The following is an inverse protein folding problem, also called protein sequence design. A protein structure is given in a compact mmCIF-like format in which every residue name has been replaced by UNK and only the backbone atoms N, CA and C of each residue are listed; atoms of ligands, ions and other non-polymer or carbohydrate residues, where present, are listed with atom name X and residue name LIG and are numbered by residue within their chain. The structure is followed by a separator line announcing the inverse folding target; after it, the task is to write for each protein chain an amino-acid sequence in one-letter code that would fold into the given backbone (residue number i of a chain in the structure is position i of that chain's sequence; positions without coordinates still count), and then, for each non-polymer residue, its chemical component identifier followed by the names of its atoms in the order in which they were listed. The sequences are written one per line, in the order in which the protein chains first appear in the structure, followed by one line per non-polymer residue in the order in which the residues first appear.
data_IF_806074672410
#
_entry.id   IF_806074672410
#
_cell.length_a   1.000
_cell.length_b   1.000
_cell.length_c   1.000
_cell.angle_alpha   90.00
_cell.angle_beta   90.00
_cell.angle_gamma   90.00
#
_symmetry.space_group_name_H-M   'P 1'
#
loop_
_entity.id
_entity.type
_entity.pdbx_description
1 polymer ?
#
# COMPACT_ATOMS: atom_id res chain seq x y z
N UNK A 1 -13.42 30.83 6.10
CA UNK A 1 -12.86 29.98 5.93
C UNK A 1 -12.02 29.80 4.97
N UNK A 2 -11.39 28.90 4.61
CA UNK A 2 -10.42 29.18 3.35
C UNK A 2 -10.58 27.37 3.04
N UNK A 3 -10.98 28.22 1.83
CA UNK A 3 -11.72 26.73 0.31
C UNK A 3 -10.51 25.34 0.70
N UNK A 4 -10.82 24.20 0.62
CA UNK A 4 -9.63 23.33 0.65
C UNK A 4 -9.17 23.70 -0.73
N UNK A 5 -7.74 23.72 -1.41
CA UNK A 5 -7.24 23.78 -2.57
C UNK A 5 -7.42 22.47 -3.40
N UNK A 6 -8.27 22.22 -4.04
CA UNK A 6 -8.86 20.80 -4.64
C UNK A 6 -7.21 20.36 -5.79
N UNK A 7 -7.05 19.45 -6.00
CA UNK A 7 -6.21 18.92 -6.64
C UNK A 7 -6.53 19.13 -8.46
N UNK A 8 -5.54 19.44 -9.14
CA UNK A 8 -5.86 19.89 -10.43
C UNK A 8 -4.92 18.58 -11.36
N UNK A 9 -5.85 17.48 -12.03
CA UNK A 9 -5.61 16.33 -12.95
C UNK A 9 -5.05 16.92 -14.36
N UNK A 10 -3.70 17.00 -14.43
CA UNK A 10 -3.54 17.21 -15.87
C UNK A 10 -3.55 16.66 -16.54
N UNK A 11 -4.30 16.66 -17.80
CA UNK A 11 -4.04 15.60 -18.70
C UNK A 11 -3.82 16.28 -20.71
N UNK A 12 -3.34 15.20 -21.53
CA UNK A 12 -3.13 16.04 -23.02
C UNK A 12 -4.34 16.69 -23.55
N UNK A 13 -4.47 17.27 -23.92
CA UNK A 13 -5.45 18.03 -24.87
C UNK A 13 -4.63 18.02 -26.64
N UNK A 14 -5.85 16.76 -26.97
CA UNK A 14 -5.31 17.09 -29.00
C UNK A 14 -5.82 18.88 -29.38
N UNK A 15 -6.99 19.39 -28.53
CA UNK A 15 -7.10 20.18 -29.38
C UNK A 15 -6.21 21.39 -29.03
N UNK A 16 -5.39 21.75 -27.73
CA UNK A 16 -4.57 22.17 -27.21
C UNK A 16 -3.37 22.39 -28.38
N UNK A 17 -3.22 20.70 -28.70
CA UNK A 17 -1.70 20.46 -29.69
C UNK A 17 -1.89 21.08 -30.73
N UNK A 18 -3.29 20.82 -31.02
CA UNK A 18 -4.25 21.40 -32.51
C UNK A 18 -3.66 23.29 -32.49
N UNK A 19 -4.11 23.78 -31.64
CA UNK A 19 -3.91 25.08 -31.54
C UNK A 19 -2.36 25.18 -31.33
N UNK A 20 -1.64 24.94 -30.49
CA UNK A 20 -0.14 25.27 -30.28
C UNK A 20 0.51 25.12 -32.08
N UNK A 21 0.09 24.82 -32.52
CA UNK A 21 0.46 24.71 -34.31
C UNK A 21 0.58 25.97 -35.03
N UNK A 22 -0.63 26.45 -34.49
CA UNK A 22 -1.21 28.27 -34.81
C UNK A 22 -0.23 29.36 -33.74
N UNK A 23 -0.56 28.82 -32.73
CA UNK A 23 -0.24 29.74 -31.36
C UNK A 23 0.89 28.94 -30.63
N UNK A 24 2.11 29.62 -30.68
CA UNK A 24 2.76 28.18 -30.03
C UNK A 24 2.92 28.65 -28.48
N UNK A 25 2.24 29.85 -28.25
CA UNK A 25 2.08 30.01 -26.58
C UNK A 25 1.32 29.35 -25.82
N UNK A 26 0.17 28.32 -26.46
CA UNK A 26 -0.17 27.10 -26.36
C UNK A 26 0.33 26.40 -25.06
N UNK A 27 1.21 26.48 -25.33
CA UNK A 27 2.68 25.38 -24.56
C UNK A 27 2.59 25.74 -23.36
N UNK A 28 2.24 27.39 -22.91
CA UNK A 28 2.55 28.04 -21.66
C UNK A 28 1.47 28.23 -20.87
N UNK A 29 0.04 27.06 -21.65
CA UNK A 29 -0.92 27.52 -20.92
C UNK A 29 -1.02 26.20 -20.46
N UNK A 30 -2.26 26.18 -19.33
CA UNK A 30 -3.53 25.15 -18.80
C UNK A 30 -4.82 25.81 -19.03
N UNK A 31 -5.45 24.69 -19.39
CA UNK A 31 -6.76 24.83 -19.95
C UNK A 31 -7.64 24.23 -18.72
N UNK A 32 -8.62 24.83 -18.33
CA UNK A 32 -9.35 24.44 -17.30
C UNK A 32 -10.85 24.41 -18.03
N UNK A 33 -11.81 23.36 -16.75
CA UNK A 33 -13.34 23.72 -17.02
C UNK A 33 -13.77 24.69 -16.15
N UNK A 34 -15.66 25.24 -16.28
CA UNK A 34 -15.60 26.35 -16.11
C UNK A 34 -15.67 26.05 -14.50
N UNK A 35 -15.69 24.91 -13.56
CA UNK A 35 -15.64 24.79 -12.25
C UNK A 35 -14.76 24.75 -11.56
N UNK A 36 -13.80 23.97 -12.69
CA UNK A 36 -12.19 24.03 -11.66
C UNK A 36 -11.97 25.33 -11.92
N UNK A 37 -11.81 26.16 -13.24
CA UNK A 37 -11.72 27.72 -12.76
C UNK A 37 -12.00 28.31 -11.91
N UNK A 38 -13.35 28.34 -11.68
CA UNK A 38 -13.65 28.83 -10.13
C UNK A 38 -13.25 28.06 -8.60
N UNK A 39 -12.56 27.19 -8.72
CA UNK A 39 -12.00 26.52 -7.68
C UNK A 39 -10.79 26.90 -7.44
N UNK A 40 -9.75 27.14 -8.41
CA UNK A 40 -8.53 27.32 -8.61
C UNK A 40 -8.34 29.11 -8.83
N UNK A 41 -9.38 30.23 -8.38
CA UNK A 41 -9.19 31.28 -8.28
C UNK A 41 -10.11 32.02 -8.04
N UNK A 42 -10.34 32.11 -6.67
CA UNK A 42 -11.79 33.17 -6.04
C UNK A 42 -11.98 34.28 -6.59
N UNK A 43 -10.76 35.66 -6.66
CA UNK A 43 -10.74 36.83 -7.12
C UNK A 43 -9.26 37.47 -8.31
N UNK A 44 -9.88 37.91 -9.15
CA UNK A 44 -9.23 38.53 -10.22
C UNK A 44 -8.35 37.75 -11.22
N UNK A 45 -9.04 37.82 -12.69
CA UNK A 45 -8.56 37.10 -13.38
C UNK A 45 -7.55 37.64 -14.30
N UNK A 46 -6.90 39.00 -13.80
CA UNK A 46 -6.40 39.82 -14.73
C UNK A 46 -4.82 39.31 -14.84
N UNK A 47 -4.46 38.31 -13.73
CA UNK A 47 -2.87 37.47 -14.10
C UNK A 47 -3.02 36.45 -13.96
N UNK A 48 -4.01 35.53 -14.41
CA UNK A 48 -4.04 34.46 -13.80
C UNK A 48 -3.22 33.36 -14.49
N UNK A 49 -1.98 33.00 -13.83
CA UNK A 49 -1.27 32.14 -14.00
C UNK A 49 -1.22 30.62 -12.43
N UNK A 50 -1.14 29.75 -13.34
CA UNK A 50 -1.17 28.33 -12.18
C UNK A 50 -0.09 28.10 -12.14
N UNK A 51 0.73 28.09 -10.73
CA UNK A 51 1.92 26.66 -10.98
C UNK A 51 1.52 24.92 -10.57
N UNK A 52 1.92 24.66 -11.55
CA UNK A 52 1.80 23.39 -11.93
C UNK A 52 3.04 22.23 -11.81
N UNK A 53 3.19 21.63 -10.84
CA UNK A 53 4.26 20.55 -10.52
C UNK A 53 3.90 19.38 -10.79
N UNK A 54 5.02 19.01 -11.96
CA UNK A 54 4.70 17.70 -12.28
C UNK A 54 5.58 16.85 -11.97
N UNK A 55 6.27 15.36 -11.76
CA UNK A 55 7.15 14.58 -11.86
C UNK A 55 8.53 14.76 -12.62
N UNK A 56 8.81 15.34 -13.86
CA UNK A 56 9.93 15.56 -14.28
C UNK A 56 10.31 17.46 -14.18
N UNK A 57 9.63 18.29 -13.99
CA UNK A 57 9.46 19.89 -13.82
C UNK A 57 8.42 20.48 -13.48
N UNK A 58 8.58 21.70 -12.58
CA UNK A 58 7.49 22.68 -12.72
C UNK A 58 7.04 23.47 -13.61
N UNK A 59 6.07 23.80 -14.00
CA UNK A 59 5.83 25.34 -14.75
C UNK A 59 4.89 26.19 -14.50
N UNK A 60 4.99 27.45 -14.64
CA UNK A 60 4.15 28.54 -13.89
C UNK A 60 3.19 28.71 -15.61
N UNK A 61 1.88 28.11 -15.60
CA UNK A 61 1.53 28.01 -16.83
C UNK A 61 0.14 29.39 -16.79
N UNK A 62 -0.45 29.64 -17.84
CA UNK A 62 -1.44 30.61 -17.91
C UNK A 62 -2.38 30.28 -18.09
N UNK A 63 -3.84 30.24 -17.34
CA UNK A 63 -4.62 30.09 -16.92
C UNK A 63 -5.82 30.48 -18.40
N UNK A 64 -6.52 29.11 -18.70
CA UNK A 64 -7.51 29.60 -19.86
C UNK A 64 -8.71 28.85 -20.02
N UNK A 65 -9.49 28.84 -20.68
CA UNK A 65 -10.85 27.76 -20.40
C UNK A 65 -10.83 26.51 -21.34
N UNK A 66 -10.65 25.40 -20.86
CA UNK A 66 -10.96 24.13 -21.98
C UNK A 66 -12.13 24.26 -23.04
N UNK A 67 -11.29 23.50 -24.17
CA UNK A 67 -12.33 23.66 -25.25
C UNK A 67 -13.44 22.68 -24.81
N UNK A 68 -14.93 22.91 -25.45
CA UNK A 68 -15.85 21.93 -25.68
C UNK A 68 -15.81 20.43 -25.94
N UNK A 69 -14.88 20.07 -26.67
CA UNK A 69 -14.26 19.32 -27.03
C UNK A 69 -13.45 18.25 -26.34
N UNK A 70 -12.50 18.64 -25.67
CA UNK A 70 -12.01 18.12 -24.37
C UNK A 70 -12.87 17.90 -23.28
N UNK A 71 -13.74 18.44 -23.30
CA UNK A 71 -14.67 18.69 -21.59
C UNK A 71 -15.62 17.40 -22.05
N UNK A 72 -16.55 17.17 -23.10
CA UNK A 72 -16.70 15.99 -23.90
C UNK A 72 -16.41 14.69 -23.72
N UNK A 73 -15.22 14.28 -23.60
CA UNK A 73 -14.59 13.13 -23.04
C UNK A 73 -14.71 12.09 -21.48
N UNK A 74 -15.05 13.40 -20.73
CA UNK A 74 -15.01 13.42 -19.69
C UNK A 74 -16.67 13.38 -18.63
N UNK A 75 -16.74 12.43 -18.13
CA UNK A 75 -17.99 12.58 -17.01
C UNK A 75 -18.58 14.43 -16.49
N UNK A 76 -19.29 14.77 -16.13
CA UNK A 76 -19.16 16.20 -15.61
C UNK A 76 -18.85 16.40 -14.14
N UNK A 77 -18.85 15.40 -13.35
CA UNK A 77 -17.85 14.78 -11.80
C UNK A 77 -16.91 14.83 -12.03
N UNK A 78 -16.45 14.40 -12.90
CA UNK A 78 -14.65 13.88 -13.25
C UNK A 78 -14.08 15.77 -13.77
N UNK A 79 -14.90 15.95 -14.26
CA UNK A 79 -14.65 17.87 -14.77
C UNK A 79 -14.36 18.81 -13.57
N UNK A 80 -14.11 18.65 -12.71
CA UNK A 80 -14.10 19.58 -11.37
C UNK A 80 -12.66 19.60 -10.70
N UNK A 81 -12.09 18.81 -11.64
CA UNK A 81 -10.55 18.74 -11.11
C UNK A 81 -9.16 18.79 -12.40
N UNK A 82 -10.33 18.50 -13.39
CA UNK A 82 -9.18 18.22 -15.10
C UNK A 82 -8.86 19.82 -15.53
N UNK A 83 -7.53 19.75 -15.58
CA UNK A 83 -6.42 20.70 -16.50
C UNK A 83 -6.20 19.81 -17.53
N UNK A 84 -5.78 20.74 -18.99
CA UNK A 84 -5.43 19.98 -20.12
C UNK A 84 -4.44 21.23 -20.61
N UNK A 85 -3.30 20.67 -21.26
CA UNK A 85 -2.45 20.78 -21.47
C UNK A 85 -1.76 20.27 -23.26
N UNK A 86 -1.03 20.52 -23.47
CA UNK A 86 -0.62 20.34 -25.38
C UNK A 86 0.24 18.90 -24.86
N UNK A 87 0.60 18.25 -25.30
CA UNK A 87 1.08 17.01 -24.79
C UNK A 87 2.70 17.12 -24.72
N UNK A 88 3.71 18.00 -25.53
CA UNK A 88 4.83 18.29 -25.14
C UNK A 88 5.20 18.97 -23.72
N UNK A 89 4.31 19.67 -23.15
CA UNK A 89 3.69 20.76 -21.79
C UNK A 89 3.62 18.96 -20.71
N UNK A 90 2.85 18.34 -21.25
CA UNK A 90 2.55 17.04 -20.16
C UNK A 90 3.85 15.84 -20.15
N UNK A 91 4.59 15.73 -21.22
CA UNK A 91 5.68 15.40 -21.49
C UNK A 91 6.48 16.00 -20.32
N UNK A 92 7.22 17.43 -20.70
CA UNK A 92 8.04 17.85 -19.90
C UNK A 92 7.72 18.05 -18.31
N UNK A 93 6.20 17.98 -18.36
CA UNK A 93 5.69 17.32 -16.82
C UNK A 93 6.06 16.18 -15.78
N UNK A 94 5.22 15.31 -16.98
CA UNK A 94 5.41 14.01 -16.16
C UNK A 94 6.58 13.08 -16.78
N UNK A 95 7.68 13.29 -18.15
CA UNK A 95 8.63 12.38 -18.40
C UNK A 95 8.02 11.27 -19.26
N UNK A 96 8.50 10.60 -19.58
CA UNK A 96 8.90 9.41 -20.37
C UNK A 96 8.18 7.92 -20.19
N UNK A 97 7.77 7.93 -18.76
CA UNK A 97 6.78 7.03 -18.36
C UNK A 97 5.54 6.91 -18.39
N UNK A 98 4.69 6.22 -19.26
CA UNK A 98 3.48 6.29 -19.72
C UNK A 98 2.33 6.07 -18.18
N UNK A 99 2.74 4.92 -17.98
CA UNK A 99 1.97 4.57 -16.35
C UNK A 99 2.88 4.42 -15.31
N UNK A 100 3.07 5.15 -14.08
CA UNK A 100 3.10 5.09 -12.71
C UNK A 100 2.18 5.38 -12.23
N UNK A 101 1.02 4.86 -11.15
CA UNK A 101 -0.03 5.02 -10.50
C UNK A 101 0.41 6.03 -9.49
N UNK A 102 -0.03 7.28 -9.03
CA UNK A 102 0.83 8.21 -8.30
C UNK A 102 -0.20 7.57 -6.64
N UNK A 103 0.08 7.16 -5.85
CA UNK A 103 -0.67 6.49 -4.95
C UNK A 103 -0.82 7.95 -3.91
N UNK A 104 -1.79 8.67 -3.93
CA UNK A 104 -2.29 9.52 -2.95
C UNK A 104 -3.38 9.53 -2.60
N UNK A 105 -3.65 9.24 -1.58
CA UNK A 105 -5.53 8.80 -1.34
C UNK A 105 -6.11 10.42 -0.57
N UNK A 106 -7.18 10.73 -0.87
CA UNK A 106 -7.60 12.47 -1.17
C UNK A 106 -7.64 12.67 0.32
N UNK A 107 -8.80 11.33 0.97
CA UNK A 107 -9.00 11.98 2.43
C UNK A 107 -8.14 10.88 3.15
N UNK A 108 -8.33 10.89 4.40
CA UNK A 108 -8.29 9.49 5.73
C UNK A 108 -9.29 8.35 5.33
N UNK A 109 -10.18 8.28 5.01
CA UNK A 109 -11.53 7.55 4.50
C UNK A 109 -11.43 6.88 2.99
N UNK A 110 -10.03 7.17 2.21
CA UNK A 110 -9.90 6.50 0.88
C UNK A 110 -8.78 6.42 1.14
N UNK A 111 -8.05 5.79 1.62
CA UNK A 111 -6.53 4.64 2.13
C UNK A 111 -6.05 4.16 1.19
N UNK A 112 -5.88 3.94 0.16
CA UNK A 112 -5.58 2.94 -0.87
C UNK A 112 -4.83 1.78 -0.47
N UNK A 113 -4.81 0.78 -0.49
CA UNK A 113 -3.70 -0.43 0.33
C UNK A 113 -3.52 -1.14 -0.97
N UNK A 114 -2.02 -1.23 -1.12
CA UNK A 114 -1.79 -2.79 -1.98
C UNK A 114 -1.02 -3.41 -1.43
N UNK A 115 -0.12 -4.40 -2.14
CA UNK A 115 0.72 -5.53 -1.76
C UNK A 115 1.58 -6.32 -2.32
N UNK A 116 2.37 -6.85 -2.30
CA UNK A 116 3.78 -7.49 -2.80
C UNK A 116 4.24 -8.48 -1.80
N UNK A 117 3.22 -9.78 -1.62
CA UNK A 117 3.85 -10.29 -0.52
C UNK A 117 4.37 -11.96 -1.64
N UNK A 118 5.29 -12.46 -0.76
CA UNK A 118 6.39 -13.08 -1.11
C UNK A 118 5.95 -14.53 -1.11
N UNK A 119 6.23 -15.68 -2.24
CA UNK A 119 6.47 -16.90 -1.77
C UNK A 119 7.71 -17.82 -2.55
N UNK A 120 7.97 -19.13 -1.67
CA UNK A 120 8.96 -19.69 -2.11
C UNK A 120 8.60 -20.88 -2.57
N UNK A 121 8.88 -20.99 -4.14
CA UNK A 121 9.06 -22.40 -5.36
C UNK A 121 9.77 -23.34 -4.93
N UNK A 122 8.70 -24.48 -4.45
CA UNK A 122 9.69 -25.90 -4.10
C UNK A 122 9.38 -26.70 -4.98
N UNK A 123 10.28 -28.01 -5.26
CA UNK A 123 10.67 -28.37 -6.11
C UNK A 123 9.84 -30.25 -5.49
N UNK A 124 10.20 -30.89 -6.37
CA UNK A 124 9.49 -32.49 -5.46
C UNK A 124 9.91 -32.72 -4.51
N UNK A 125 11.28 -32.44 -4.85
CA UNK A 125 12.78 -33.30 -3.71
C UNK A 125 12.53 -32.30 -2.76
N UNK A 126 11.77 -31.30 -2.34
CA UNK A 126 11.50 -30.65 -1.16
C UNK A 126 12.88 -29.21 -1.36
N UNK A 127 13.48 -29.22 -2.58
CA UNK A 127 14.35 -28.54 -2.55
C UNK A 127 14.04 -26.96 -2.99
N UNK A 128 14.45 -25.54 -2.42
CA UNK A 128 14.03 -24.70 -2.96
C UNK A 128 14.28 -23.99 -4.97
N UNK A 129 13.40 -23.88 -5.55
CA UNK A 129 14.13 -23.16 -6.91
C UNK A 129 13.75 -21.71 -6.30
N UNK A 130 15.25 -21.53 -6.89
CA UNK A 130 15.16 -19.81 -6.73
C UNK A 130 14.47 -19.01 -8.12
N UNK A 131 13.24 -17.82 -7.49
CA UNK A 131 12.53 -17.27 -8.60
C UNK A 131 13.23 -16.88 -10.34
N UNK A 132 14.11 -16.29 -9.12
CA UNK A 132 14.64 -15.54 -10.51
C UNK A 132 15.09 -15.91 -11.07
N UNK A 133 14.97 -16.99 -11.68
CA UNK A 133 16.26 -18.74 -12.03
C UNK A 133 14.87 -18.98 -13.14
N UNK A 134 13.18 -18.80 -12.84
CA UNK A 134 12.65 -19.58 -13.49
C UNK A 134 12.51 -19.11 -14.71
N UNK A 135 12.33 -19.66 -16.18
CA UNK A 135 11.91 -19.57 -17.21
C UNK A 135 10.64 -18.95 -17.38
N UNK A 136 10.14 -17.61 -17.90
CA UNK A 136 8.84 -17.07 -17.52
C UNK A 136 8.49 -16.24 -16.71
N UNK A 137 9.39 -15.99 -15.81
CA UNK A 137 8.97 -15.60 -14.38
C UNK A 137 9.47 -14.10 -14.57
N UNK A 138 9.33 -13.22 -14.31
CA UNK A 138 10.08 -11.56 -14.70
C UNK A 138 10.44 -10.89 -13.63
N UNK A 139 10.81 -10.08 -13.13
CA UNK A 139 11.03 -9.27 -12.05
C UNK A 139 9.70 -8.04 -12.05
N UNK A 140 9.70 -7.77 -12.85
CA UNK A 140 8.61 -6.85 -12.58
C UNK A 140 6.89 -7.01 -13.36
N UNK A 141 6.89 -8.27 -13.44
CA UNK A 141 5.68 -8.88 -13.71
C UNK A 141 4.40 -8.80 -12.06
N UNK A 142 3.07 -8.73 -12.69
CA UNK A 142 2.36 -8.86 -11.76
C UNK A 142 2.06 -9.99 -10.75
N UNK A 143 3.05 -11.30 -11.46
CA UNK A 143 3.05 -12.33 -11.23
C UNK A 143 4.90 -12.51 -11.49
N UNK A 144 5.91 -12.13 -10.61
CA UNK A 144 7.29 -11.99 -10.47
C UNK A 144 8.05 -12.71 -9.95
N UNK A 145 9.03 -12.25 -9.52
CA UNK A 145 10.03 -12.58 -8.70
C UNK A 145 10.93 -11.47 -7.67
N UNK A 146 11.13 -11.52 -6.43
CA UNK A 146 12.38 -10.51 -5.81
C UNK A 146 12.94 -11.50 -5.08
N UNK A 147 14.92 -11.41 -5.85
CA UNK A 147 15.81 -12.54 -5.25
C UNK A 147 15.05 -14.11 -5.54
N UNK A 148 14.92 -14.44 -4.81
CA UNK A 148 15.06 -16.01 -4.72
C UNK A 148 13.41 -16.05 -4.62
N UNK A 149 12.48 -15.58 -3.78
CA UNK A 149 11.29 -15.50 -3.75
C UNK A 149 10.16 -15.04 -4.81
N UNK A 150 9.72 -16.00 -5.10
CA UNK A 150 8.65 -15.65 -6.18
C UNK A 150 7.24 -14.40 -5.47
N UNK A 151 6.65 -13.28 -6.24
CA UNK A 151 6.04 -12.47 -5.64
C UNK A 151 5.23 -11.80 -6.45
N UNK A 152 3.78 -12.04 -5.72
CA UNK A 152 2.32 -11.19 -6.09
C UNK A 152 2.25 -9.82 -6.01
N UNK A 153 1.97 -8.91 -7.34
CA UNK A 153 1.65 -7.49 -7.03
C UNK A 153 0.72 -7.22 -8.02
N UNK A 154 -0.91 -7.43 -7.31
CA UNK A 154 -2.00 -7.12 -7.66
C UNK A 154 -1.72 -5.58 -7.71
N UNK A 155 -2.68 -5.00 -8.43
CA UNK A 155 -3.22 -3.65 -9.12
C UNK A 155 -3.99 -3.21 -7.40
N UNK A 156 -3.13 -1.92 -6.58
CA UNK A 156 -3.18 -1.52 -5.32
C UNK A 156 -4.79 -1.26 -5.56
N UNK A 157 -6.01 -0.60 -4.26
CA UNK A 157 -7.04 -0.64 -4.72
C UNK A 157 -7.44 0.07 -2.97
N UNK A 158 -8.81 0.96 -3.32
CA UNK A 158 -9.80 1.58 -1.90
C UNK A 158 -10.63 0.32 -1.26
N UNK A 159 -10.72 -0.56 -2.37
CA UNK A 159 -11.57 -1.67 -1.35
C UNK A 159 -10.43 -2.94 -1.50
N UNK A 160 -11.01 -3.87 -0.22
CA UNK A 160 -9.36 -4.83 0.38
C UNK A 160 -10.40 -6.18 -0.75
N UNK A 161 -11.70 -6.21 -0.81
CA UNK A 161 -12.18 -7.36 -1.61
C UNK A 161 -12.16 -7.27 -2.84
N UNK A 162 -12.01 -6.50 -3.57
CA UNK A 162 -11.16 -6.11 -5.12
C UNK A 162 -9.87 -6.60 -5.10
N UNK A 163 -8.84 -5.86 -4.38
CA UNK A 163 -7.54 -6.13 -3.79
C UNK A 163 -7.31 -7.77 -3.99
N UNK A 164 -8.09 -8.72 -2.79
CA UNK A 164 -8.61 -10.19 -2.95
C UNK A 164 -8.70 -10.79 -4.24
N UNK A 165 -9.60 -9.91 -4.77
CA UNK A 165 -10.10 -10.96 -5.88
C UNK A 165 -9.09 -10.67 -7.36
N UNK A 166 -8.57 -9.61 -7.12
CA UNK A 166 -7.56 -9.24 -8.10
C UNK A 166 -6.26 -10.18 -7.78
N UNK A 167 -5.77 -10.33 -6.23
CA UNK A 167 -4.49 -11.60 -5.93
C UNK A 167 -5.55 -13.10 -6.87
N UNK A 168 -6.57 -13.61 -6.08
CA UNK A 168 -7.04 -14.74 -6.81
C UNK A 168 -7.19 -14.60 -8.55
N UNK A 169 -7.28 -13.53 -8.83
CA UNK A 169 -7.37 -13.85 -10.90
C UNK A 169 -6.20 -13.65 -10.92
N UNK A 170 -4.92 -13.19 -10.45
CA UNK A 170 -3.54 -13.33 -10.61
C UNK A 170 -3.36 -14.67 -10.72
N UNK A 171 -3.71 -15.61 -9.69
CA UNK A 171 -3.12 -16.70 -8.86
C UNK A 171 -3.34 -17.99 -9.87
N UNK A 172 -5.11 -17.09 -10.71
CA UNK A 172 -5.79 -18.43 -11.36
C UNK A 172 -5.31 -18.27 -13.23
N UNK A 173 -4.87 -17.41 -13.33
CA UNK A 173 -4.73 -17.28 -14.67
C UNK A 173 -3.20 -17.65 -14.86
N UNK A 174 -3.28 -18.70 -15.91
CA UNK A 174 -2.34 -19.29 -16.55
C UNK A 174 -1.66 -18.91 -17.44
N UNK A 175 -1.76 -17.64 -18.04
CA UNK A 175 -0.42 -16.55 -18.60
C UNK A 175 0.29 -15.97 -17.87
N UNK A 176 -0.32 -16.12 -16.57
CA UNK A 176 0.83 -15.87 -15.09
C UNK A 176 1.08 -16.74 -14.17
N UNK A 177 1.34 -17.94 -14.34
CA UNK A 177 1.65 -19.17 -13.51
C UNK A 177 1.86 -20.26 -14.09
N UNK A 178 1.81 -20.35 -15.51
CA UNK A 178 2.43 -21.59 -15.88
C UNK A 178 4.18 -21.88 -15.79
N UNK A 179 4.70 -20.75 -15.81
CA UNK A 179 5.85 -21.04 -15.65
C UNK A 179 6.17 -21.90 -14.72
N UNK A 180 5.22 -21.65 -13.51
CA UNK A 180 5.56 -22.34 -12.00
C UNK A 180 4.70 -23.23 -11.48
N UNK A 181 3.84 -23.69 -12.58
CA UNK A 181 3.16 -24.43 -12.52
C UNK A 181 3.13 -25.94 -12.10
N UNK A 182 5.02 -26.42 -12.19
CA UNK A 182 5.30 -27.48 -11.55
C UNK A 182 5.73 -27.78 -10.42
N UNK A 183 6.23 -26.62 -9.52
CA UNK A 183 6.44 -25.98 -8.41
C UNK A 183 5.27 -26.18 -6.95
N UNK A 184 5.74 -26.38 -6.32
CA UNK A 184 4.39 -26.06 -4.60
C UNK A 184 4.81 -24.80 -4.22
N UNK A 185 3.88 -23.76 -4.27
CA UNK A 185 3.83 -22.41 -4.02
C UNK A 185 3.81 -22.57 -2.36
N UNK A 186 5.21 -22.06 -1.78
CA UNK A 186 5.26 -22.37 -0.09
C UNK A 186 5.07 -21.30 0.77
N UNK A 187 4.01 -20.40 1.29
CA UNK A 187 4.35 -19.31 2.16
C UNK A 187 4.79 -19.80 3.47
N UNK A 188 4.58 -18.24 4.23
CA UNK A 188 5.08 -18.51 5.75
C UNK A 188 5.87 -18.05 5.87
N UNK A 189 6.52 -17.65 7.39
CA UNK A 189 7.87 -17.18 7.96
C UNK A 189 8.89 -17.27 7.65
N UNK A 190 9.14 -18.41 6.96
CA UNK A 190 10.68 -18.86 6.36
C UNK A 190 10.25 -20.26 5.72
N UNK A 191 11.42 -20.46 4.97
CA UNK A 191 11.57 -21.83 4.16
C UNK A 191 13.23 -22.15 4.36
N UNK A 192 13.50 -23.69 4.64
CA UNK A 192 14.75 -24.49 4.71
C UNK A 192 14.61 -25.92 3.95
N UNK A 193 15.05 -25.45 2.67
CA UNK A 193 15.65 -27.04 1.98
C UNK A 193 16.64 -27.45 2.59
N UNK A 194 16.58 -29.17 2.29
CA UNK A 194 17.45 -30.01 2.64
C UNK A 194 18.81 -29.39 2.33
N UNK A 195 18.68 -28.98 1.08
CA UNK A 195 20.44 -28.27 0.37
C UNK A 195 20.64 -27.60 0.66
N UNK A 196 19.89 -26.53 1.81
CA UNK A 196 20.81 -24.72 2.38
C UNK A 196 21.21 -25.22 3.55
N UNK A 197 22.07 -24.12 4.26
CA UNK A 197 22.56 -24.09 5.03
C UNK A 197 21.91 -22.77 6.20
N UNK A 198 21.25 -22.42 5.12
CA UNK A 198 20.30 -21.19 6.18
C UNK A 198 18.62 -21.23 5.29
N UNK A 199 18.06 -20.52 6.10
CA UNK A 199 16.54 -20.37 6.16
C UNK A 199 16.32 -19.30 4.89
N UNK A 200 15.20 -19.29 3.77
CA UNK A 200 15.25 -17.89 3.30
C UNK A 200 14.03 -17.51 4.08
N UNK A 201 14.10 -15.59 4.62
CA UNK A 201 12.81 -15.20 4.91
C UNK A 201 11.45 -14.90 3.97
N UNK A 202 10.96 -14.97 4.03
CA UNK A 202 9.67 -14.64 2.92
C UNK A 202 8.87 -13.53 3.60
N UNK A 203 8.96 -12.60 3.13
CA UNK A 203 8.45 -11.13 2.89
C UNK A 203 6.59 -11.05 2.61
N UNK A 204 5.66 -10.28 3.59
CA UNK A 204 4.50 -10.09 3.58
C UNK A 204 4.20 -8.62 3.35
N UNK A 205 4.63 -8.12 2.44
CA UNK A 205 4.38 -6.23 2.74
C UNK A 205 3.55 -5.95 1.99
N UNK A 206 2.90 -5.22 2.59
CA UNK A 206 2.25 -4.30 2.68
C UNK A 206 1.80 -2.73 2.22
N UNK A 207 1.11 -2.16 1.35
CA UNK A 207 1.59 -0.96 0.92
C UNK A 207 0.38 -0.18 1.10
N UNK A 208 0.90 1.12 1.32
CA UNK A 208 -0.33 1.83 2.34
C UNK A 208 -0.31 3.69 1.29
N UNK A 209 -1.00 3.63 0.69
CA UNK A 209 -0.99 4.94 0.13
C UNK A 209 -1.27 5.96 0.95
N UNK A 210 -0.32 7.21 1.28
CA UNK A 210 -0.25 8.38 1.85
C UNK A 210 -1.15 9.36 1.68
N UNK A 211 -2.13 9.90 2.67
CA UNK A 211 -3.03 10.91 2.26
C UNK A 211 -2.43 12.56 1.77
N UNK A 212 -3.27 13.02 1.20
CA UNK A 212 -3.13 14.18 0.85
C UNK A 212 -2.84 14.94 2.90
N UNK A 213 -1.86 15.97 2.73
CA UNK A 213 -1.85 16.56 3.68
C UNK A 213 -1.77 18.02 3.81
N UNK A 214 -2.44 18.90 4.40
CA UNK A 214 -2.32 20.50 3.92
C UNK A 214 -0.97 20.86 4.53
N UNK A 215 -0.40 21.63 3.68
CA UNK A 215 0.79 22.48 3.12
C UNK A 215 2.15 21.72 3.40
N UNK A 216 2.24 20.11 3.30
CA UNK A 216 3.55 19.07 3.57
C UNK A 216 3.51 17.73 2.44
N UNK A 217 4.55 18.53 2.32
CA UNK A 217 4.95 17.47 0.67
C UNK A 217 5.29 16.00 1.06
N UNK A 218 4.92 14.93 0.75
CA UNK A 218 5.11 13.84 1.19
C UNK A 218 6.77 13.62 0.37
N UNK A 219 8.08 13.72 0.81
CA UNK A 219 9.49 13.41 0.27
C UNK A 219 10.00 12.60 0.99
N UNK A 220 10.72 11.31 0.45
CA UNK A 220 11.75 10.64 1.10
C UNK A 220 12.62 11.02 2.09
N UNK A 221 12.93 12.10 1.43
CA UNK A 221 14.25 12.69 1.81
C UNK A 221 13.62 13.72 3.32
N UNK A 222 12.41 14.50 3.50
CA UNK A 222 11.72 14.78 4.66
C UNK A 222 12.05 14.07 5.69
N UNK A 223 12.74 14.94 6.79
CA UNK A 223 12.55 14.09 8.02
C UNK A 223 11.15 13.98 8.62
N UNK A 224 10.07 14.67 8.47
CA UNK A 224 8.82 14.54 8.80
C UNK A 224 7.93 13.46 7.81
N UNK A 225 8.11 13.36 7.27
CA UNK A 225 7.96 12.35 6.43
C UNK A 225 8.20 10.70 7.15
N UNK A 226 9.58 10.91 6.61
CA UNK A 226 9.73 9.82 7.35
C UNK A 226 9.67 9.56 8.63
N UNK A 227 9.49 10.47 9.88
CA UNK A 227 9.06 9.79 11.22
C UNK A 227 7.70 9.69 11.02
N UNK A 228 6.53 10.33 10.41
CA UNK A 228 5.01 10.05 10.37
C UNK A 228 5.19 8.88 10.04
N UNK A 229 5.40 8.30 8.78
CA UNK A 229 5.90 6.88 8.01
C UNK A 229 6.17 5.77 9.01
N UNK A 230 7.22 5.83 10.28
CA UNK A 230 7.87 5.09 11.08
C UNK A 230 6.71 4.97 12.16
N UNK A 231 5.91 6.00 12.68
CA UNK A 231 5.27 6.09 13.67
C UNK A 231 4.03 5.02 12.70
N UNK A 232 3.66 4.83 12.25
CA UNK A 232 2.37 4.57 11.14
C UNK A 232 2.76 3.00 11.51
N UNK A 233 3.92 2.90 11.40
CA UNK A 233 4.39 1.14 11.21
C UNK A 233 4.56 0.71 12.75
N UNK A 234 5.07 1.70 13.69
CA UNK A 234 4.93 0.95 14.80
C UNK A 234 3.26 0.95 15.30
N UNK A 235 2.45 1.43 15.16
CA UNK A 235 1.30 1.57 15.05
C UNK A 235 0.56 0.39 14.60
N UNK A 236 1.03 -0.27 13.46
CA UNK A 236 0.88 -1.47 12.95
C UNK A 236 1.21 -2.29 13.66
N UNK A 237 2.63 -2.27 13.99
CA UNK A 237 3.04 -3.90 14.45
C UNK A 237 2.58 -3.95 15.85
N UNK A 238 2.35 -2.90 16.70
CA UNK A 238 2.15 -3.08 17.71
C UNK A 238 0.20 -3.96 17.51
N UNK A 239 -0.82 -2.93 16.66
CA UNK A 239 -2.21 -3.54 16.86
C UNK A 239 -2.45 -4.67 15.97
N UNK A 240 -1.38 -5.05 14.25
CA UNK A 240 -1.70 -6.05 13.77
C UNK A 240 -0.47 -6.93 13.44
N UNK A 241 0.94 -6.93 13.68
CA UNK A 241 1.97 -7.42 13.45
C UNK A 241 2.04 -8.98 14.77
N UNK A 242 2.19 -8.18 16.03
CA UNK A 242 2.24 -8.32 17.12
C UNK A 242 1.21 -9.51 17.64
N UNK A 243 -0.55 -9.77 17.14
CA UNK A 243 -1.19 -10.70 17.52
C UNK A 243 -1.11 -11.79 16.65
N UNK A 244 -0.30 -11.36 15.24
CA UNK A 244 -0.29 -11.98 13.91
C UNK A 244 0.95 -12.80 14.20
N UNK A 245 1.75 -12.75 15.32
CA UNK A 245 3.27 -13.41 15.28
C UNK A 245 2.60 -14.92 16.17
N UNK A 246 1.32 -15.23 16.94
CA UNK A 246 0.93 -15.92 17.52
C UNK A 246 0.64 -17.39 16.36
N UNK A 247 0.32 -16.72 15.09
CA UNK A 247 0.12 -18.29 13.76
C UNK A 247 1.23 -17.84 13.05
N UNK A 248 2.36 -17.10 13.23
CA UNK A 248 3.88 -17.34 12.36
C UNK A 248 4.27 -18.05 12.76
N UNK A 249 4.31 -18.63 11.00
CA UNK A 249 5.57 -20.43 11.02
C UNK A 249 5.87 -20.62 9.52
N UNK A 250 6.70 -21.23 9.58
CA UNK A 250 7.81 -21.57 10.75
C UNK A 250 8.25 -21.02 10.54
N UNK A 251 9.14 -20.73 12.06
CA UNK A 251 10.64 -20.87 12.17
C UNK A 251 10.74 -19.19 12.34
N UNK A 252 9.40 -18.26 12.65
CA UNK A 252 9.45 -16.17 12.39
C UNK A 252 11.09 -15.99 13.20
N UNK A 253 10.99 -16.35 14.36
CA UNK A 253 12.30 -16.13 14.81
C UNK A 253 13.69 -15.79 13.36
N UNK A 254 13.73 -17.33 12.92
CA UNK A 254 14.57 -17.09 11.92
C UNK A 254 14.75 -16.13 10.74
N UNK A 255 13.75 -15.64 10.34
CA UNK A 255 13.28 -14.13 9.56
C UNK A 255 13.69 -13.04 10.06
N UNK A 256 13.49 -13.11 11.85
CA UNK A 256 14.30 -11.77 11.55
C UNK A 256 15.41 -11.76 12.55
N UNK A 257 16.20 -13.00 12.79
CA UNK A 257 17.59 -12.97 12.72
C UNK A 257 18.70 -12.60 11.56
N UNK A 258 17.54 -12.24 10.34
CA UNK A 258 18.49 -11.94 9.01
C UNK A 258 18.18 -10.84 8.75
N UNK A 259 17.83 -9.64 10.28
CA UNK A 259 18.38 -8.29 9.73
C UNK A 259 16.52 -8.05 8.91
N UNK A 260 15.80 -8.76 8.69
CA UNK A 260 14.03 -8.70 7.56
C UNK A 260 12.89 -8.77 8.62
N UNK A 261 11.98 -8.16 8.52
CA UNK A 261 11.08 -7.86 9.06
C UNK A 261 11.03 -7.54 10.81
N UNK A 262 12.15 -7.19 11.08
CA UNK A 262 11.75 -6.56 12.36
C UNK A 262 10.42 -5.41 12.66
N UNK A 263 10.84 -5.10 14.02
CA UNK A 263 9.81 -4.15 14.97
C UNK A 263 10.37 -2.60 13.95
N UNK A 264 9.59 -1.84 13.34
CA UNK A 264 9.56 -1.05 12.68
C UNK A 264 9.83 -0.93 11.04
N UNK A 265 10.75 -2.47 10.43
CA UNK A 265 11.05 -2.27 9.30
C UNK A 265 9.76 -2.29 7.64
N UNK A 266 10.37 -0.66 7.87
CA UNK A 266 9.57 -0.10 6.70
C UNK A 266 10.23 0.58 5.44
N UNK A 267 9.80 0.43 4.07
CA UNK A 267 10.80 0.84 3.34
C UNK A 267 10.14 2.35 3.15
N UNK A 268 10.60 3.24 3.10
CA UNK A 268 10.02 4.92 2.74
C UNK A 268 10.01 5.39 1.43
N UNK A 269 9.00 5.82 0.82
CA UNK A 269 8.62 5.95 -0.30
C UNK A 269 8.08 7.60 0.06
N UNK A 270 7.82 8.12 -1.59
CA UNK A 270 7.10 9.79 -1.78
C UNK A 270 5.84 9.79 -1.54
N UNK A 271 5.25 8.74 -1.48
CA UNK A 271 3.89 8.42 -1.81
C UNK A 271 3.00 7.48 -1.70
N UNK A 272 4.18 5.96 -1.24
CA UNK A 272 3.28 5.12 -0.07
C UNK A 272 4.27 4.57 0.49
N UNK A 273 4.05 4.48 2.30
CA UNK A 273 4.91 3.15 2.91
C UNK A 273 4.88 1.88 2.65
N UNK A 274 5.47 1.48 2.44
CA UNK A 274 5.76 -0.19 2.12
C UNK A 274 5.72 -0.93 4.17
N UNK A 275 5.26 -1.58 4.45
CA UNK A 275 4.92 -2.14 5.44
C UNK A 275 6.08 -3.43 5.58
N UNK A 276 6.94 -3.85 6.01
CA UNK A 276 7.75 -5.02 6.10
C UNK A 276 7.79 -6.05 7.24
N UNK A 277 7.32 -5.81 8.18
CA UNK A 277 6.99 -6.44 9.15
C UNK A 277 6.67 -7.92 8.99
N UNK A 278 5.51 -8.06 7.95
CA UNK A 278 4.91 -9.43 7.91
C UNK A 278 5.53 -10.08 7.40
N UNK A 279 4.82 -11.09 7.17
CA UNK A 279 5.93 -12.42 6.94
C UNK A 279 4.93 -12.87 5.64
N UNK A 280 5.02 -13.61 4.42
CA UNK A 280 4.65 -14.06 3.87
C UNK A 280 3.21 -14.92 3.91
N UNK A 281 3.27 -15.56 4.95
CA UNK A 281 2.40 -16.66 5.66
C UNK A 281 0.45 -16.55 5.73
N UNK A 282 0.06 -14.70 6.22
CA UNK A 282 -0.94 -14.43 5.44
C UNK A 282 -1.21 -14.52 3.91
N UNK A 283 -0.66 -14.64 2.72
CA UNK A 283 -1.23 -14.93 2.01
C UNK A 283 -1.25 -16.44 1.53
N UNK A 284 -1.43 -17.20 2.58
CA UNK A 284 -1.43 -18.93 2.24
C UNK A 284 -2.70 -19.23 2.30
N UNK A 285 -3.87 -18.42 2.56
CA UNK A 285 -5.58 -18.60 2.38
C UNK A 285 -5.88 -17.07 1.85
N UNK A 286 -6.94 -16.90 1.08
CA UNK A 286 -7.67 -15.82 0.58
C UNK A 286 -8.76 -15.24 2.25
N UNK A 287 -9.14 -16.34 2.88
CA UNK A 287 -9.89 -14.98 4.21
C UNK A 287 -8.51 -14.51 5.13
N UNK A 288 -7.69 -15.61 5.34
CA UNK A 288 -6.19 -14.94 5.84
C UNK A 288 -5.54 -13.61 5.33
N UNK A 289 -5.93 -13.70 4.33
CA UNK A 289 -5.25 -12.31 3.48
C UNK A 289 -6.43 -11.38 3.33
N UNK A 290 -7.50 -11.26 3.34
CA UNK A 290 -8.41 -10.59 3.75
C UNK A 290 -8.82 -10.09 4.72
N UNK A 291 -8.84 -10.56 5.82
CA UNK A 291 -8.49 -10.14 7.21
C UNK A 291 -7.81 -9.68 7.52
N UNK A 292 -6.42 -9.88 7.16
CA UNK A 292 -4.80 -9.05 7.67
C UNK A 292 -5.10 -7.65 6.83
N UNK A 293 -5.22 -7.43 5.46
CA UNK A 293 -5.24 -6.05 4.55
C UNK A 293 -6.07 -5.52 5.27
N UNK A 294 -7.68 -5.95 5.65
CA UNK A 294 -8.78 -5.25 6.06
C UNK A 294 -8.19 -4.69 7.54
N UNK A 295 -7.66 -5.01 8.04
CA UNK A 295 -7.46 -5.00 9.80
C UNK A 295 -6.07 -3.83 9.42
N UNK A 296 -5.15 -4.29 9.14
CA UNK A 296 -4.40 -3.22 8.39
C UNK A 296 -4.77 -1.85 7.79
N UNK A 297 -5.76 -1.51 6.76
CA UNK A 297 -6.13 -0.62 6.15
C UNK A 297 -7.18 -0.05 7.50
N UNK A 298 -7.89 -0.88 7.92
CA UNK A 298 -8.93 -0.40 9.49
C UNK A 298 -7.64 0.88 10.14
N UNK A 299 -6.66 0.06 10.83
CA UNK A 299 -5.72 0.77 11.37
C UNK A 299 -5.08 2.31 10.82
N UNK A 300 -4.95 2.28 9.52
CA UNK A 300 -4.58 3.04 8.51
C UNK A 300 -5.33 4.29 8.53
N UNK A 301 -6.14 4.30 7.91
CA UNK A 301 -7.56 5.00 7.96
C UNK A 301 -7.38 5.65 8.97
N UNK A 302 -7.78 4.82 10.80
CA UNK A 302 -7.61 5.54 11.77
C UNK A 302 -6.68 6.34 12.17
N UNK A 303 -5.63 6.32 11.82
CA UNK A 303 -4.53 7.09 11.86
C UNK A 303 -4.06 8.35 11.34
N UNK A 304 -5.12 8.02 10.35
CA UNK A 304 -4.85 9.08 8.80
C UNK A 304 -6.12 10.42 9.75
N UNK A 305 -7.00 9.78 10.04
CA UNK A 305 -8.53 10.26 10.69
C UNK A 305 -8.23 11.34 11.86
N UNK A 306 -7.17 10.72 12.62
CA UNK A 306 -6.63 11.04 14.03
C UNK A 306 -5.97 12.48 13.44
N UNK A 307 -4.85 12.33 12.59
CA UNK A 307 -3.97 13.32 11.84
C UNK A 307 -4.80 14.70 11.43
N UNK A 308 -5.66 13.97 10.39
CA UNK A 308 -6.87 15.11 10.27
C UNK A 308 -7.73 15.97 11.30
N UNK A 309 -8.28 15.41 12.53
CA UNK A 309 -9.36 15.38 13.42
C UNK A 309 -8.40 16.71 14.65
N UNK A 310 -6.82 16.23 14.45
CA UNK A 310 -6.08 17.00 15.19
C UNK A 310 -4.90 18.13 14.32
N UNK A 311 -5.58 18.46 12.77
CA UNK A 311 -5.41 19.54 12.09
C UNK A 311 -4.02 19.51 11.56
N UNK A 312 -3.65 18.22 11.10
CA UNK A 312 -2.34 17.63 10.73
C UNK A 312 -0.72 18.69 11.61
N UNK A 313 -1.16 18.81 13.06
CA UNK A 313 -0.60 19.61 13.59
C UNK A 313 1.44 18.75 13.26
N UNK A 314 2.06 19.52 13.25
CA UNK A 314 3.69 18.51 12.76
C UNK A 314 4.14 18.11 14.39
N UNK A 315 3.68 19.54 15.37
CA UNK A 315 3.98 18.73 17.15
C UNK A 315 3.64 17.42 17.32
N UNK A 316 2.23 17.05 16.46
CA UNK A 316 1.49 15.88 16.94
C UNK A 316 1.92 14.91 16.00
N UNK A 317 2.31 14.87 14.72
CA UNK A 317 3.05 14.08 14.05
C UNK A 317 4.34 13.85 14.29
N UNK A 318 5.23 14.75 15.34
CA UNK A 318 6.77 14.31 16.02
C UNK A 318 6.50 14.08 16.79
N UNK A 319 5.79 14.10 17.77
CA UNK A 319 5.83 13.37 18.90
C UNK A 319 5.49 12.44 19.32
N UNK A 320 5.82 11.35 20.08
CA UNK A 320 5.10 10.26 20.77
C UNK A 320 3.12 10.08 21.23
N UNK A 321 2.92 11.32 20.59
CA UNK A 321 1.19 11.28 21.08
C UNK A 321 0.76 10.50 20.00
N UNK A 322 0.97 10.91 18.47
CA UNK A 322 0.47 9.79 18.12
C UNK A 322 0.36 8.66 18.40
N UNK A 323 1.24 7.74 18.42
CA UNK A 323 1.24 6.29 18.87
C UNK A 323 0.63 6.01 20.33
N UNK A 324 0.89 7.10 21.17
CA UNK A 324 -0.07 7.33 22.62
C UNK A 324 -1.96 7.25 22.36
N UNK A 325 -2.13 7.77 21.13
CA UNK A 325 -3.41 7.79 20.63
C UNK A 325 -3.89 6.54 20.62
N UNK A 326 -3.32 5.72 19.99
CA UNK A 326 -3.66 4.29 19.80
C UNK A 326 -2.85 3.62 21.06
N UNK A 327 -2.72 4.09 22.19
CA UNK A 327 -1.88 2.93 23.30
C UNK A 327 -0.97 2.20 23.00
N UNK A 328 -0.33 2.60 21.83
CA UNK A 328 1.06 2.25 21.68
C UNK A 328 2.27 2.74 22.44
N UNK A 329 2.87 1.95 23.05
CA UNK A 329 4.06 2.71 23.74
C UNK A 329 5.38 2.27 23.36
N UNK A 330 5.62 1.90 21.89
CA UNK A 330 6.63 1.39 21.26
C UNK A 330 7.71 0.86 22.20
N UNK A 331 7.41 0.22 23.06
CA UNK A 331 7.87 -0.14 24.18
C UNK A 331 8.75 -0.99 23.85
N UNK A 332 9.89 -1.14 24.31
CA UNK A 332 11.03 -2.35 24.50
C UNK A 332 10.91 -3.84 24.05
N UNK A 333 9.27 -4.34 24.88
CA UNK A 333 9.17 -5.21 25.18
C UNK A 333 8.62 -5.40 23.68
N UNK A 334 7.26 -4.83 23.32
CA UNK A 334 7.20 -5.16 21.59
C UNK A 334 7.99 -5.18 20.67
N UNK A 335 9.13 -4.13 20.84
CA UNK A 335 10.12 -4.59 19.97
C UNK A 335 10.92 -5.62 20.53
N UNK A 336 11.43 -6.66 20.87
CA UNK A 336 11.71 -7.72 21.98
C UNK A 336 10.59 -8.91 21.12
N UNK A 337 9.51 -8.71 21.55
CA UNK A 337 9.00 -9.75 21.12
C UNK A 337 8.51 -10.23 19.17
N UNK A 338 8.35 -9.37 18.74
CA UNK A 338 8.83 -8.74 17.34
C UNK A 338 10.08 -9.48 16.85
N UNK A 339 11.14 -9.07 17.63
CA UNK A 339 12.40 -9.44 17.10
C UNK A 339 13.23 -10.69 17.30
N UNK A 340 12.74 -10.70 18.30
CA UNK A 340 12.87 -12.43 18.55
C UNK A 340 11.85 -13.40 18.61
N UNK A 341 10.74 -13.27 17.86
CA UNK A 341 9.17 -13.86 18.06
C UNK A 341 9.48 -15.50 18.06
N UNK A 342 9.07 -16.08 19.32
CA UNK A 342 8.83 -17.30 19.27
C UNK A 342 6.82 -17.28 19.84
N UNK A 343 6.55 -18.06 19.10
CA UNK A 343 5.00 -18.40 19.15
C UNK A 343 4.47 -18.16 20.53
N UNK A 344 5.18 -18.51 21.27
CA UNK A 344 4.86 -18.41 23.09
C UNK A 344 4.75 -17.07 23.53
N UNK A 345 5.62 -16.31 23.01
CA UNK A 345 5.57 -15.02 23.85
C UNK A 345 4.96 -14.00 23.66
N UNK A 346 3.78 -13.76 22.85
CA UNK A 346 2.41 -13.06 22.63
C UNK A 346 1.21 -14.20 23.41
N UNK A 347 1.68 -13.67 24.67
CA UNK A 347 -0.15 -14.14 25.36
C UNK A 347 -1.41 -13.76 25.11
N UNK A 348 -2.07 -14.58 25.20
CA UNK A 348 -3.79 -14.60 24.53
C UNK A 348 -4.49 -13.14 25.01
N UNK A 349 -4.25 -12.86 25.97
CA UNK A 349 -4.96 -12.04 26.85
C UNK A 349 -3.96 -10.69 26.85
N UNK A 350 -2.93 -10.38 25.98
CA UNK A 350 -1.79 -9.45 25.13
C UNK A 350 -3.11 -9.43 24.36
N UNK A 351 -3.41 -10.38 23.10
CA UNK A 351 -4.08 -10.26 21.76
C UNK A 351 -5.42 -9.85 22.08
N UNK A 352 -5.98 -9.61 23.60
CA UNK A 352 -7.92 -9.61 23.85
C UNK A 352 -7.33 -8.14 24.34
N UNK A 353 -6.36 -7.82 24.67
CA UNK A 353 -6.77 -6.20 24.87
C UNK A 353 -6.35 -5.53 23.57
N UNK A 354 -5.59 -5.89 22.82
CA UNK A 354 -5.38 -5.39 21.81
C UNK A 354 -6.36 -5.32 21.12
N UNK A 355 -7.15 -6.19 20.93
CA UNK A 355 -8.64 -6.13 20.10
C UNK A 355 -9.49 -5.34 20.93
N UNK A 356 -9.58 -5.17 22.23
CA UNK A 356 -10.37 -4.38 23.27
C UNK A 356 -10.26 -2.52 22.42
N UNK A 357 -8.89 -2.71 22.71
CA UNK A 357 -8.60 -1.15 22.26
C UNK A 357 -8.50 -0.70 20.70
N UNK A 358 -8.75 -1.78 19.45
CA UNK A 358 -8.81 -2.02 18.28
C UNK A 358 -10.58 -1.30 18.72
N UNK A 359 -11.61 -2.22 19.20
CA UNK A 359 -12.77 -1.36 19.14
C UNK A 359 -13.03 -0.62 19.69
N UNK A 360 -11.93 0.41 20.01
CA UNK A 360 -12.37 1.53 20.38
C UNK A 360 -11.71 2.99 19.13
N UNK A 361 -11.66 2.29 18.23
CA UNK A 361 -11.42 3.01 16.92
C UNK A 361 -12.83 3.32 16.10
N UNK A 362 -12.91 4.45 15.19
CA UNK A 362 -13.72 4.77 14.31
C UNK A 362 -14.16 4.25 13.36
N UNK A 363 -12.93 3.99 13.11
CA UNK A 363 -13.27 2.69 12.05
C UNK A 363 -13.51 0.77 11.83
N UNK A 364 -13.76 1.05 13.12
CA UNK A 364 -13.92 -0.44 14.08
C UNK A 364 -15.23 -1.06 13.46
N UNK A 365 -16.41 -0.25 13.41
CA UNK A 365 -17.78 -0.74 12.93
C UNK A 365 -17.38 -0.55 11.23
N UNK A 366 -17.08 0.13 10.68
CA UNK A 366 -16.51 -0.40 8.80
C UNK A 366 -16.05 -1.52 9.42
N UNK A 367 -14.91 -2.43 9.59
CA UNK A 367 -14.54 -3.27 9.73
C UNK A 367 -14.46 -4.45 10.76
N UNK A 368 -15.84 -4.27 11.00
CA UNK A 368 -15.81 -5.13 12.38
C UNK A 368 -15.57 -6.79 12.05
N UNK A 369 -16.48 -7.31 10.97
CA UNK A 369 -16.44 -8.53 11.11
C UNK A 369 -14.94 -8.86 10.36
N UNK A 370 -14.30 -8.22 9.59
CA UNK A 370 -12.68 -8.73 9.53
C UNK A 370 -12.06 -8.79 10.64
N UNK A 371 -11.91 -7.11 11.44
CA UNK A 371 -11.35 -7.42 12.41
C UNK A 371 -11.52 -8.48 13.64
N UNK A 372 -12.37 -8.53 13.82
CA UNK A 372 -12.93 -9.62 14.90
C UNK A 372 -12.92 -11.52 14.36
N UNK A 373 -12.57 -11.31 13.35
CA UNK A 373 -12.30 -12.47 12.68
C UNK A 373 -10.73 -12.67 12.17
N UNK A 374 -10.15 -11.35 12.38
CA UNK A 374 -8.63 -11.63 12.25
C UNK A 374 -8.45 -11.98 13.89
N UNK A 375 -8.75 -11.44 14.79
CA UNK A 375 -8.02 -11.72 16.19
C UNK A 375 -9.39 -13.10 16.71
N UNK A 376 -10.16 -13.43 16.52
CA UNK A 376 -10.47 -14.90 16.24
C UNK A 376 -8.82 -16.36 15.69
N UNK A 377 -9.19 -15.91 14.90
CA UNK A 377 -7.56 -17.09 14.21
C UNK A 377 -6.35 -16.21 14.86
N UNK A 378 -6.37 -15.03 15.30
CA UNK A 378 -4.98 -15.12 16.06
C UNK A 378 -5.14 -15.70 18.08
N UNK A 379 -6.27 -15.58 18.20
CA UNK A 379 -6.78 -16.57 19.61
C UNK A 379 -6.94 -17.86 19.33
N UNK A 380 -7.02 -18.46 18.41
CA UNK A 380 -6.85 -19.86 17.99
C UNK A 380 -5.64 -20.41 18.49
N UNK A 381 -5.86 -21.76 19.36
CA UNK A 381 -4.54 -22.62 19.75
C UNK A 381 -4.25 -23.77 18.51
N UNK A 382 -6.02 -24.06 17.66
CA UNK A 382 -5.26 -24.74 16.46
C UNK A 382 -4.80 -24.25 15.10
N UNK A 383 -3.04 -23.69 15.32
CA UNK A 383 -2.47 -23.21 14.77
C UNK A 383 -2.29 -24.89 13.22
N UNK A 384 -2.53 -25.78 13.88
CA UNK A 384 -2.43 -26.83 13.04
C UNK A 384 -3.37 -26.69 11.82
N UNK A 385 -4.34 -25.60 12.11
CA UNK A 385 -5.09 -25.44 10.57
C UNK A 385 -4.18 -24.81 9.62
N UNK A 386 -3.34 -24.13 9.91
CA UNK A 386 -2.23 -23.47 9.01
C UNK A 386 -1.18 -24.04 8.56
N UNK A 387 -0.75 -25.50 9.68
CA UNK A 387 0.38 -25.78 9.72
C UNK A 387 0.67 -26.79 8.62
N UNK A 388 -0.37 -27.76 7.99
CA UNK A 388 -0.08 -28.14 6.80
C UNK A 388 -0.77 -27.48 5.66
N UNK A 389 -1.19 -26.55 5.84
CA UNK A 389 -1.73 -25.42 4.64
C UNK A 389 -0.68 -24.10 4.22
N UNK A 390 0.84 -24.23 4.18
CA UNK A 390 1.57 -23.43 3.48
C UNK A 390 1.11 -23.29 2.33
N UNK A 391 1.08 -24.25 1.70
CA UNK A 391 1.02 -24.70 0.37
C UNK A 391 -0.08 -23.74 -0.38
N UNK A 392 0.27 -22.29 -0.68
CA UNK A 392 -0.75 -21.11 -1.30
C UNK A 392 -1.66 -21.69 -2.23
N UNK A 393 -1.03 -22.69 -3.41
CA UNK A 393 -1.96 -22.67 -4.37
C UNK A 393 -2.91 -24.15 -3.97
N UNK A 394 -3.21 -24.62 -3.09
CA UNK A 394 -3.85 -25.56 -2.46
C UNK A 394 -5.01 -24.38 -2.02
N UNK A 395 -4.69 -23.30 -1.06
CA UNK A 395 -5.62 -22.70 -0.39
C UNK A 395 -6.21 -21.33 -1.58
N UNK A 396 -5.89 -21.13 -2.23
CA UNK A 396 -6.58 -20.36 -3.14
C UNK A 396 -7.25 -21.04 -4.30
N UNK A 397 -6.60 -22.16 -4.48
CA UNK A 397 -7.31 -22.94 -5.61
C UNK A 397 -8.68 -23.86 -5.55
N UNK A 398 -7.95 -24.96 -4.68
CA UNK A 398 -8.17 -25.75 -4.06
C UNK A 398 -9.62 -25.90 -3.19
N UNK A 399 -10.31 -25.01 -2.73
CA UNK A 399 -11.07 -24.71 -1.78
C UNK A 399 -10.46 -25.41 -0.30
N UNK A 400 -9.19 -25.40 -0.17
CA UNK A 400 -9.13 -25.71 1.40
C UNK A 400 -9.26 -24.35 2.27
N UNK A 401 -10.51 -24.81 2.81
CA UNK A 401 -10.96 -24.47 4.42
C UNK A 401 -9.07 -23.42 5.12
N UNK A 402 -10.27 -22.89 6.00
CA UNK A 402 -9.02 -22.14 6.59
C UNK A 402 -8.77 -22.90 7.90
#
# INVERSE_FOLDING_TARGET
MRQPKMRLRIVPSKTMDDWAKQKPEEHQKVRLSRIARFNYEPSNWKTGFLKVSGRASEKRLRMGQAAKADLARFKKANTRSLGFVTGKTYQQLMGTSEDQELWISETAEEVTIGCDPEFVLVNEDGSAQYAHQVTGLHFDSEVGHDGPCAEIRPKPSKNVNTLIQTIESLLRNPSHVNCIANFKWTGGASYKSPSMSKRYPIGGHIHLGLPKIPNHTWDRYNDTTNMLQRRVVRILDDLVALPLIRIDTPYPDARRNQNYGKYGDIKVESYKLEWRVLSGLWLVHPTLAKVVLATTKAVAEEVWKKLADNDHKLSWMRSDSLTKAFGCNADENTRNLINNATKKDVSKDRVKNILKQMKTMTTYQAYQNDIDEFFSICLSDNIGLIGPKLELRRGWLEDGKL
#
